data_IF_345735848611
#
_entry.id   IF_345735848611
#
_cell.length_a   1.000
_cell.length_b   1.000
_cell.length_c   1.000
_cell.angle_alpha   90.00
_cell.angle_beta   90.00
_cell.angle_gamma   90.00
#
_symmetry.space_group_name_H-M   'P 1'
#
loop_
_entity.id
_entity.type
_entity.pdbx_description
1 polymer ?
#
# COMPACT_ATOMS: atom_id res chain seq x y z
N UNK A 1 12.25 3.84 -15.96
CA UNK A 1 10.88 4.26 -15.55
C UNK A 1 9.88 2.78 -15.82
N UNK A 2 9.79 2.21 -14.34
CA UNK A 2 8.88 1.40 -14.60
C UNK A 2 7.39 1.57 -13.55
N UNK A 3 6.65 0.47 -14.77
CA UNK A 3 5.33 0.92 -14.37
C UNK A 3 4.31 -0.13 -14.21
N UNK A 4 3.69 -0.16 -12.81
CA UNK A 4 3.01 -2.20 -12.81
C UNK A 4 1.42 -1.13 -12.53
N UNK A 5 0.29 -2.36 -12.81
CA UNK A 5 -0.89 -2.06 -12.64
C UNK A 5 -1.08 -3.12 -12.03
N UNK A 6 -1.91 -2.97 -10.80
CA UNK A 6 -1.88 -4.43 -10.26
C UNK A 6 -3.70 -4.48 -9.16
N UNK A 7 -4.04 -5.48 -9.16
CA UNK A 7 -5.68 -5.28 -9.08
C UNK A 7 -5.97 -6.71 -8.02
N UNK A 8 -6.17 -5.67 -6.81
CA UNK A 8 -6.31 -6.64 -5.54
C UNK A 8 -7.99 -6.47 -5.26
N UNK A 9 -8.37 -5.83 -4.06
CA UNK A 9 -9.78 -5.11 -4.10
C UNK A 9 -10.20 -4.16 -5.20
N UNK A 10 -9.27 -3.20 -5.80
CA UNK A 10 -9.13 -2.07 -6.56
C UNK A 10 -7.79 -1.95 -7.98
N UNK A 11 -7.93 -1.67 -8.72
CA UNK A 11 -6.72 -1.91 -9.74
C UNK A 11 -5.83 -0.84 -9.48
N UNK A 12 -5.05 -0.55 -8.91
CA UNK A 12 -3.76 0.25 -8.47
C UNK A 12 -2.55 0.52 -9.31
N UNK A 13 -1.99 1.84 -9.89
CA UNK A 13 -1.26 1.60 -10.70
C UNK A 13 -0.25 2.45 -10.17
N UNK A 14 1.32 2.01 -10.03
CA UNK A 14 2.18 2.08 -9.71
C UNK A 14 3.78 2.86 -10.40
N UNK A 15 4.23 3.87 -10.63
CA UNK A 15 5.22 4.02 -11.53
C UNK A 15 6.58 4.45 -10.29
N UNK A 16 7.64 3.90 -10.72
CA UNK A 16 8.56 4.07 -9.82
C UNK A 16 10.03 4.22 -10.96
N UNK A 17 11.20 4.99 -10.97
CA UNK A 17 12.12 4.69 -11.18
C UNK A 17 13.38 4.45 -10.70
N UNK A 18 13.19 3.43 -9.19
CA UNK A 18 14.34 2.99 -8.56
C UNK A 18 13.69 1.84 -8.48
N UNK A 19 13.01 1.50 -7.95
CA UNK A 19 12.11 -0.16 -7.94
C UNK A 19 11.45 -0.60 -9.14
N UNK A 20 11.78 -1.83 -9.23
CA UNK A 20 11.10 -2.42 -10.07
C UNK A 20 9.81 -3.63 -9.53
N UNK A 21 9.08 -4.10 -10.14
CA UNK A 21 8.20 -5.53 -9.30
C UNK A 21 8.79 -6.58 -8.35
N UNK A 22 10.36 -6.61 -8.44
CA UNK A 22 10.96 -7.56 -7.99
C UNK A 22 11.65 -7.06 -6.34
N UNK A 23 11.48 -7.67 -5.91
CA UNK A 23 10.70 -9.16 -5.29
C UNK A 23 8.77 -9.54 -5.22
N UNK A 24 8.90 -9.94 -6.16
CA UNK A 24 7.36 -10.51 -6.16
C UNK A 24 7.00 -11.25 -5.06
N UNK A 25 6.50 -11.34 -4.03
CA UNK A 25 5.66 -12.18 -3.04
C UNK A 25 4.57 -12.84 -3.14
N UNK A 26 4.37 -13.73 -2.26
CA UNK A 26 3.14 -14.42 -2.40
C UNK A 26 2.22 -14.30 -0.99
N UNK A 27 1.00 -13.45 -0.97
CA UNK A 27 0.42 -13.42 0.19
C UNK A 27 -0.61 -14.09 0.36
N UNK A 28 -1.46 -14.52 1.66
CA UNK A 28 -2.36 -14.97 1.77
C UNK A 28 -3.33 -13.72 2.10
N UNK A 29 -4.37 -13.60 1.10
CA UNK A 29 -5.67 -12.95 0.93
C UNK A 29 -6.58 -13.08 0.77
N UNK A 30 -7.47 -13.26 1.77
CA UNK A 30 -9.19 -12.99 1.60
C UNK A 30 -10.27 -12.71 0.37
N UNK A 31 -10.44 -13.72 -0.30
CA UNK A 31 -11.33 -13.73 -1.61
C UNK A 31 -12.78 -13.46 -1.06
N UNK A 32 -13.45 -12.08 -1.72
CA UNK A 32 -14.90 -12.10 -1.33
C UNK A 32 -15.44 -13.48 -2.14
N UNK A 33 -15.02 -13.70 -3.57
CA UNK A 33 -16.15 -14.21 -4.38
C UNK A 33 -15.78 -15.95 -3.82
N UNK A 34 -14.63 -16.03 -3.91
CA UNK A 34 -14.57 -17.54 -2.90
C UNK A 34 -14.55 -17.90 -1.53
N UNK A 35 -15.14 -16.41 -1.05
CA UNK A 35 -15.47 -16.81 0.79
C UNK A 35 -13.76 -17.81 1.70
N UNK A 36 -12.75 -17.63 0.82
CA UNK A 36 -11.75 -18.07 1.48
C UNK A 36 -10.53 -17.58 1.16
N UNK A 37 -9.08 -18.16 1.74
CA UNK A 37 -7.80 -16.96 1.66
C UNK A 37 -7.60 -17.93 0.70
N UNK A 38 -7.14 -17.03 -0.18
CA UNK A 38 -5.99 -17.30 -1.18
C UNK A 38 -4.87 -16.80 -1.37
N UNK A 39 -3.30 -17.61 -1.97
CA UNK A 39 -2.36 -17.32 -2.18
C UNK A 39 -2.38 -16.31 -3.24
N UNK A 40 -2.48 -15.06 -3.54
CA UNK A 40 -2.30 -14.41 -4.23
C UNK A 40 -0.50 -13.20 -4.48
N UNK A 41 0.07 -13.14 -5.78
CA UNK A 41 1.65 -12.72 -6.22
C UNK A 41 0.95 -11.01 -6.56
N UNK A 42 1.76 -10.48 -5.11
CA UNK A 42 1.90 -9.23 -4.87
C UNK A 42 3.67 -9.09 -5.54
N UNK A 43 3.61 -7.81 -6.61
CA UNK A 43 4.68 -7.16 -6.89
C UNK A 43 5.02 -6.14 -5.50
N UNK A 44 5.71 -5.90 -6.07
CA UNK A 44 6.67 -4.80 -4.65
C UNK A 44 6.17 -3.69 -4.22
N UNK A 45 4.86 -4.08 -3.83
CA UNK A 45 4.21 -2.67 -3.70
C UNK A 45 4.16 -2.40 -2.20
N UNK A 46 4.74 -3.00 -0.94
CA UNK A 46 5.17 -3.02 0.29
C UNK A 46 5.94 -1.66 0.37
N UNK A 47 7.35 -1.62 -0.80
CA UNK A 47 7.76 -0.69 -0.51
C UNK A 47 7.14 0.61 -0.46
N UNK A 48 6.28 0.89 -1.94
CA UNK A 48 5.73 2.04 -1.75
C UNK A 48 4.82 2.66 -0.47
N UNK A 49 4.58 1.67 0.08
CA UNK A 49 3.37 1.54 1.25
C UNK A 49 4.36 1.79 2.56
N UNK A 50 5.09 1.27 2.49
CA UNK A 50 5.84 1.60 3.90
C UNK A 50 6.69 3.01 4.04
N UNK A 51 6.98 3.85 3.00
CA UNK A 51 7.39 5.26 3.04
C UNK A 51 6.31 6.06 2.79
N UNK A 52 4.75 5.73 2.30
CA UNK A 52 3.69 6.27 2.38
C UNK A 52 3.51 6.59 3.86
N UNK A 53 2.67 7.76 3.73
CA UNK A 53 1.71 8.30 4.98
C UNK A 53 2.86 8.90 6.38
N UNK A 54 4.33 9.71 5.96
CA UNK A 54 4.99 9.91 6.53
C UNK A 54 4.00 11.63 7.05
N UNK A 55 3.57 12.25 5.74
CA UNK A 55 2.87 13.51 6.04
C UNK A 55 1.69 13.50 7.21
N UNK A 56 0.89 12.22 6.33
CA UNK A 56 -0.34 11.79 7.10
C UNK A 56 0.33 11.65 9.16
N UNK A 57 1.04 11.00 9.28
CA UNK A 57 1.79 11.03 10.71
C UNK A 57 1.92 12.04 11.02
N UNK A 58 3.10 13.17 10.23
CA UNK A 58 2.98 14.45 10.97
C UNK A 58 1.96 15.23 11.09
N UNK A 59 1.05 15.40 10.36
CA UNK A 59 -0.48 15.91 10.29
C UNK A 59 -0.77 15.71 11.76
N UNK A 60 -0.92 14.16 11.75
CA UNK A 60 -1.94 13.36 13.00
C UNK A 60 -0.55 14.26 14.14
N UNK A 61 0.28 14.42 14.57
CA UNK A 61 1.54 14.77 15.90
C UNK A 61 0.67 15.97 15.60
N UNK A 62 1.03 17.09 14.42
CA UNK A 62 0.29 18.07 14.75
C UNK A 62 -1.04 18.35 15.20
N UNK A 63 -1.78 17.57 14.96
CA UNK A 63 -3.02 17.64 15.19
C UNK A 63 -3.41 17.69 16.64
N UNK A 64 -2.36 16.33 17.23
CA UNK A 64 -2.52 16.26 18.18
C UNK A 64 -1.95 17.21 19.60
N UNK A 65 -0.99 18.28 18.98
CA UNK A 65 -0.75 19.36 19.97
C UNK A 65 -1.87 20.54 19.71
N UNK A 66 -2.96 20.68 18.65
CA UNK A 66 -3.46 21.43 19.01
C UNK A 66 -4.29 21.92 20.34
N UNK A 67 -4.03 22.68 20.70
CA UNK A 67 -5.49 23.24 21.99
C UNK A 67 -6.92 22.81 21.65
N UNK A 68 -7.36 21.91 21.96
CA UNK A 68 -8.89 22.21 22.00
C UNK A 68 -9.65 23.04 22.51
N UNK A 69 -9.76 24.36 22.13
CA UNK A 69 -11.07 25.20 22.57
C UNK A 69 -12.19 24.92 22.49
N UNK A 70 -12.28 24.00 23.97
CA UNK A 70 -13.63 23.88 24.43
C UNK A 70 -14.72 24.99 24.73
#
# INVERSE_FOLDING_TARGET
MYVCRWNDNAAVTIASTYHTHFPVKTVKRYSKAEKKHVDITEPNIRQYNKYMGGVDVMDKVLSSYRPNFR
#
